data_IF_573493516664
#
_entry.id   IF_573493516664
#
_cell.length_a   1.000
_cell.length_b   1.000
_cell.length_c   1.000
_cell.angle_alpha   90.00
_cell.angle_beta   90.00
_cell.angle_gamma   90.00
#
_symmetry.space_group_name_H-M   'P 1'
#
loop_
_entity.id
_entity.type
_entity.pdbx_description
1 polymer ?
#
# COMPACT_ATOMS: atom_id res chain seq x y z
N UNK A 1 1.74 70.05 4.93
CA UNK A 1 1.68 69.24 4.11
C UNK A 1 2.87 68.55 3.83
N UNK A 2 3.04 67.30 3.90
CA UNK A 2 5.01 66.63 3.81
C UNK A 2 5.12 65.67 5.19
N UNK A 3 4.23 64.96 5.16
CA UNK A 3 4.38 62.89 5.16
C UNK A 3 4.79 62.35 6.05
N UNK A 4 4.77 61.45 6.70
CA UNK A 4 4.98 60.84 7.76
C UNK A 4 4.70 59.27 7.11
N UNK A 5 5.76 58.62 7.03
CA UNK A 5 5.44 56.96 7.42
C UNK A 5 6.86 56.18 7.01
N UNK A 6 7.84 55.60 8.06
CA UNK A 6 7.54 53.74 8.47
C UNK A 6 7.55 53.33 7.27
N UNK A 7 8.81 52.70 6.95
CA UNK A 7 8.92 51.18 6.34
C UNK A 7 8.04 50.24 6.75
N UNK A 8 8.07 49.53 6.31
CA UNK A 8 7.16 48.12 6.21
C UNK A 8 8.31 47.36 5.54
N UNK A 9 8.93 46.82 6.56
CA UNK A 9 9.47 45.38 6.37
C UNK A 9 8.29 44.22 6.66
N UNK A 10 7.47 43.86 5.34
CA UNK A 10 6.98 42.70 5.12
C UNK A 10 7.89 41.34 5.37
N UNK A 11 7.71 40.52 6.01
CA UNK A 11 8.27 39.12 6.22
C UNK A 11 7.68 38.63 4.92
N UNK A 12 8.06 37.85 4.05
CA UNK A 12 7.75 37.01 3.30
C UNK A 12 7.29 36.01 3.62
N UNK A 13 6.12 35.03 3.39
CA UNK A 13 5.66 34.12 3.96
C UNK A 13 5.92 32.92 2.94
N UNK A 14 7.19 32.67 2.97
CA UNK A 14 6.96 31.47 1.80
C UNK A 14 5.85 30.30 2.26
N UNK A 15 4.80 30.54 1.46
CA UNK A 15 3.75 29.04 1.22
C UNK A 15 4.72 28.07 0.60
N UNK A 16 5.31 27.22 1.94
CA UNK A 16 5.39 25.75 1.57
C UNK A 16 4.49 25.07 0.90
N UNK A 17 3.70 25.16 -0.12
CA UNK A 17 2.61 24.16 -0.66
C UNK A 17 2.87 22.59 0.26
N UNK A 18 1.70 22.27 1.33
CA UNK A 18 1.99 20.74 1.58
C UNK A 18 2.23 20.20 0.30
N UNK A 19 3.02 19.18 0.48
CA UNK A 19 3.28 17.83 -0.89
C UNK A 19 1.70 17.58 -1.06
N UNK A 20 1.25 17.96 -2.11
CA UNK A 20 -0.35 17.39 -1.62
C UNK A 20 -0.11 15.75 -2.08
N UNK A 21 -0.20 15.31 -0.91
CA UNK A 21 -0.65 14.11 -0.11
C UNK A 21 -2.10 13.96 -1.06
N UNK A 22 -2.13 12.77 -1.94
CA UNK A 22 -3.00 12.84 -3.14
C UNK A 22 -4.58 12.36 -2.38
N UNK A 23 -5.43 13.93 -2.63
CA UNK A 23 -6.57 13.36 -2.09
C UNK A 23 -7.19 12.52 -3.30
N UNK A 24 -7.18 11.39 -2.66
CA UNK A 24 -7.27 10.90 -4.41
C UNK A 24 -7.29 9.15 -4.56
N UNK A 25 -7.33 8.37 -2.94
CA UNK A 25 -7.60 7.18 -3.28
C UNK A 25 -6.39 6.12 -2.70
N UNK A 26 -5.79 6.38 -1.99
CA UNK A 26 -4.73 5.38 -1.99
C UNK A 26 -5.13 3.48 -1.38
N UNK A 27 -5.91 3.03 -1.78
CA UNK A 27 -6.49 1.93 -1.33
C UNK A 27 -5.28 1.13 -2.15
N UNK A 28 -4.60 -0.06 -1.24
CA UNK A 28 -4.16 -1.36 -1.83
C UNK A 28 -4.80 -2.62 -1.47
N UNK A 29 -4.89 -3.55 -1.67
CA UNK A 29 -5.19 -5.00 -1.49
C UNK A 29 -4.44 -5.90 -2.45
N UNK A 30 -4.11 -7.11 -1.54
CA UNK A 30 -3.69 -8.67 -2.21
C UNK A 30 -4.31 -9.25 -2.22
N UNK A 31 -4.32 -10.51 -2.88
CA UNK A 31 -5.30 -11.33 -2.83
C UNK A 31 -4.23 -12.60 -3.51
N UNK A 32 -5.23 -13.74 -3.03
CA UNK A 32 -3.92 -14.84 -3.82
C UNK A 32 -5.19 -16.47 -3.93
N UNK A 33 -4.46 -17.29 -4.33
CA UNK A 33 -5.11 -18.37 -4.98
C UNK A 33 -4.27 -19.59 -4.33
N UNK A 34 -4.59 -19.99 -2.77
CA UNK A 34 -4.14 -21.15 -2.58
C UNK A 34 -3.87 -22.50 -3.03
N UNK A 35 -4.42 -22.87 -3.73
CA UNK A 35 -4.76 -24.04 -4.79
C UNK A 35 -3.58 -24.11 -5.97
N UNK A 36 -3.44 -22.41 -6.67
CA UNK A 36 -2.40 -22.19 -8.04
C UNK A 36 -1.11 -20.98 -6.85
N UNK A 37 -1.13 -20.42 -5.78
CA UNK A 37 -0.30 -19.64 -5.70
C UNK A 37 -0.53 -18.42 -6.73
N UNK A 38 -1.16 -17.96 -7.43
CA UNK A 38 -1.62 -17.10 -8.28
C UNK A 38 -1.90 -15.51 -7.09
N UNK A 39 -0.92 -14.45 -7.63
CA UNK A 39 -1.62 -13.22 -6.34
C UNK A 39 -0.89 -12.61 -7.51
N UNK A 40 -2.48 -11.69 -7.32
CA UNK A 40 -3.24 -10.52 -7.59
C UNK A 40 -2.98 -9.15 -6.33
N UNK A 41 -2.58 -8.22 -7.26
CA UNK A 41 -2.29 -6.65 -6.44
C UNK A 41 -2.78 -5.77 -6.70
N UNK A 42 -3.81 -4.94 -6.47
CA UNK A 42 -4.39 -3.64 -6.69
C UNK A 42 -4.17 -2.38 -5.66
N UNK A 43 -3.55 -1.54 -6.52
CA UNK A 43 -3.44 -0.66 -5.66
C UNK A 43 -3.85 1.02 -6.29
N UNK A 44 -4.10 1.91 -5.82
CA UNK A 44 -4.72 3.62 -6.34
C UNK A 44 -5.96 3.42 -6.39
N UNK A 45 -6.41 2.42 -5.57
CA UNK A 45 -8.10 2.45 -5.37
C UNK A 45 -8.64 4.00 -4.48
N UNK A 46 -9.85 4.20 -4.77
CA UNK A 46 -10.58 5.26 -4.81
C UNK A 46 -10.51 5.23 -2.41
N UNK A 47 -10.73 3.68 -2.35
CA UNK A 47 -10.55 3.27 -0.83
C UNK A 47 -10.67 1.93 -1.01
N UNK A 48 -10.14 1.49 0.46
CA UNK A 48 -9.61 -0.16 0.96
C UNK A 48 -10.76 -0.76 0.12
N UNK A 49 -11.79 -0.78 0.21
CA UNK A 49 -12.77 -1.56 -0.21
C UNK A 49 -12.96 -1.79 -1.55
N UNK A 50 -12.84 -0.40 -2.08
CA UNK A 50 -12.41 -0.72 -3.91
C UNK A 50 -11.13 -1.47 -4.09
N UNK A 51 -10.17 -1.51 -3.34
CA UNK A 51 -8.92 -2.31 -3.41
C UNK A 51 -9.29 -3.67 -3.22
N UNK A 52 -9.54 -3.78 -2.40
CA UNK A 52 -10.62 -5.04 -1.68
C UNK A 52 -11.46 -6.18 -3.06
N UNK A 53 -12.04 -5.54 -2.92
CA UNK A 53 -13.42 -5.51 -4.84
C UNK A 53 -12.67 -5.85 -5.91
N UNK A 54 -11.46 -4.90 -6.34
CA UNK A 54 -10.83 -5.23 -7.27
C UNK A 54 -10.01 -6.03 -7.83
N UNK A 55 -9.11 -6.52 -6.60
CA UNK A 55 -8.28 -7.71 -6.62
C UNK A 55 -8.96 -8.57 -6.40
N UNK A 56 -10.10 -8.81 -5.95
CA UNK A 56 -10.78 -10.04 -5.72
C UNK A 56 -11.34 -10.34 -7.39
N UNK A 57 -12.12 -9.14 -7.91
CA UNK A 57 -12.41 -9.21 -9.17
C UNK A 57 -11.84 -9.80 -10.14
N UNK A 58 -10.49 -9.25 -10.15
CA UNK A 58 -9.10 -9.87 -10.97
C UNK A 58 -9.03 -11.40 -10.96
N UNK A 59 -8.85 -11.41 -9.59
CA UNK A 59 -7.98 -12.98 -9.02
C UNK A 59 -9.12 -13.71 -10.00
N UNK A 60 -10.40 -13.34 -9.12
CA UNK A 60 -11.93 -14.44 -9.54
C UNK A 60 -12.09 -14.73 -11.11
N UNK A 61 -11.42 -13.55 -12.16
CA UNK A 61 -11.79 -13.85 -13.76
C UNK A 61 -10.77 -15.24 -13.81
N UNK A 62 -9.81 -15.27 -13.40
CA UNK A 62 -8.99 -16.29 -13.89
C UNK A 62 -8.90 -17.42 -13.13
N UNK A 63 -9.13 -17.58 -11.54
CA UNK A 63 -9.51 -18.57 -10.65
C UNK A 63 -10.05 -18.70 -9.34
N UNK A 64 -10.68 -19.25 -8.92
CA UNK A 64 -12.33 -19.88 -8.50
C UNK A 64 -12.02 -19.29 -6.90
N UNK A 65 -10.61 -19.63 -6.28
CA UNK A 65 -10.54 -20.20 -5.12
C UNK A 65 -9.84 -18.67 -4.52
N UNK A 66 -10.07 -17.75 -4.92
CA UNK A 66 -9.32 -16.31 -4.66
C UNK A 66 -9.51 -15.74 -3.23
N UNK A 67 -8.78 -15.64 -2.02
CA UNK A 67 -8.59 -14.79 -0.90
C UNK A 67 -8.33 -13.32 -0.53
N UNK A 68 -8.49 -12.66 -0.07
CA UNK A 68 -7.63 -11.72 0.65
C UNK A 68 -6.75 -11.77 1.34
N UNK A 69 -6.02 -11.53 1.39
CA UNK A 69 -4.69 -11.76 2.17
C UNK A 69 -4.23 -10.25 2.72
N UNK A 70 -4.29 -9.21 2.46
CA UNK A 70 -3.83 -7.83 3.40
C UNK A 70 -4.39 -6.99 2.68
N UNK A 71 -5.17 -5.74 3.05
CA UNK A 71 -5.65 -4.50 2.60
C UNK A 71 -4.88 -3.85 3.45
N UNK A 72 -5.27 -2.08 2.95
CA UNK A 72 -5.07 -1.14 3.84
C UNK A 72 -5.02 0.43 2.61
N UNK A 73 -4.97 1.20 3.67
CA UNK A 73 -5.05 2.70 2.96
C UNK A 73 -3.22 3.23 2.56
N UNK A 74 -3.06 3.15 1.93
CA UNK A 74 -1.52 3.63 0.87
C UNK A 74 -0.77 2.48 1.55
N UNK A 75 0.25 3.00 1.49
CA UNK A 75 1.63 1.96 1.80
C UNK A 75 1.83 1.60 1.63
N UNK A 76 2.54 -0.37 1.94
CA UNK A 76 2.75 -1.29 0.93
C UNK A 76 1.98 -2.84 1.80
N UNK A 77 2.19 -3.70 0.72
CA UNK A 77 1.95 -5.01 1.05
C UNK A 77 3.03 -5.64 1.18
N UNK A 78 3.10 -7.06 1.80
CA UNK A 78 4.09 -8.24 1.57
C UNK A 78 3.81 -9.33 1.77
N UNK A 79 4.44 -10.27 1.43
CA UNK A 79 3.83 -11.87 0.98
C UNK A 79 5.09 -12.61 1.94
N UNK A 80 4.36 -13.36 2.54
CA UNK A 80 5.20 -14.33 3.91
C UNK A 80 4.52 -15.59 3.50
N UNK A 81 5.42 -16.40 3.05
CA UNK A 81 5.28 -18.51 3.29
C UNK A 81 6.15 -18.57 4.70
N UNK A 82 5.09 -19.70 5.17
CA UNK A 82 4.93 -20.09 6.27
C UNK A 82 6.14 -20.79 6.59
N UNK A 83 6.81 -21.47 7.35
CA UNK A 83 7.87 -22.76 7.28
C UNK A 83 7.54 -23.67 7.01
N UNK A 84 6.23 -24.24 6.97
CA UNK A 84 6.04 -25.54 6.82
C UNK A 84 5.98 -25.88 4.92
N UNK A 85 5.69 -24.34 4.35
CA UNK A 85 5.96 -23.95 3.23
C UNK A 85 4.05 -24.48 2.17
N UNK A 86 3.36 -24.15 3.41
CA UNK A 86 1.87 -25.07 2.76
C UNK A 86 0.82 -23.93 3.15
N UNK A 87 1.37 -22.33 3.29
CA UNK A 87 0.49 -21.69 3.09
C UNK A 87 1.07 -20.05 3.17
N UNK A 88 0.46 -19.13 2.14
CA UNK A 88 0.64 -17.67 2.69
C UNK A 88 -0.15 -16.85 3.61
N UNK A 89 0.85 -15.58 3.60
CA UNK A 89 0.37 -14.60 4.57
C UNK A 89 0.68 -13.37 3.98
N UNK A 90 -0.50 -12.74 4.08
CA UNK A 90 -0.49 -11.47 3.78
C UNK A 90 0.06 -10.32 4.67
N UNK A 91 0.92 -9.56 4.27
CA UNK A 91 0.80 -8.03 5.76
C UNK A 91 0.52 -6.64 5.20
N UNK A 92 0.20 -6.16 5.75
CA UNK A 92 -0.13 -4.17 5.63
C UNK A 92 0.68 -3.29 6.37
N UNK A 93 1.49 -2.52 5.87
CA UNK A 93 1.92 -1.57 6.41
C UNK A 93 1.93 -0.05 5.95
N UNK A 94 2.62 0.83 6.37
CA UNK A 94 2.90 1.80 5.56
C UNK A 94 4.36 2.56 5.20
N UNK A 95 5.19 1.92 5.21
CA UNK A 95 6.05 0.90 4.75
C UNK A 95 6.46 -0.39 4.34
N UNK A 96 7.28 -0.86 3.61
CA UNK A 96 7.56 -2.64 3.19
C UNK A 96 7.95 -3.20 4.73
N UNK A 97 9.14 -2.37 5.51
CA UNK A 97 9.14 -3.36 6.60
C UNK A 97 8.45 -3.17 7.46
N UNK A 98 7.32 -2.38 7.61
CA UNK A 98 6.02 -3.03 8.54
C UNK A 98 5.12 -3.56 7.83
N UNK A 99 5.38 -3.87 6.69
CA UNK A 99 4.10 -4.85 5.85
C UNK A 99 4.67 -6.31 6.31
N UNK A 100 6.10 -6.23 5.98
CA UNK A 100 6.75 -7.68 6.01
C UNK A 100 6.66 -7.94 7.75
N UNK A 101 7.13 -6.94 8.54
CA UNK A 101 6.80 -7.69 10.50
C UNK A 101 5.31 -7.45 10.70
N UNK A 102 4.31 -7.21 9.57
CA UNK A 102 3.13 -7.62 9.69
C UNK A 102 2.73 -9.09 9.33
N UNK A 103 3.22 -9.20 8.26
CA UNK A 103 3.13 -10.48 7.22
C UNK A 103 3.90 -11.39 8.43
N UNK A 104 5.07 -11.65 8.90
CA UNK A 104 5.56 -12.58 10.08
C UNK A 104 5.18 -12.39 10.87
N UNK A 105 4.20 -11.44 11.33
CA UNK A 105 3.57 -11.95 12.90
C UNK A 105 2.54 -13.06 13.09
N UNK A 106 1.93 -12.71 11.34
CA UNK A 106 0.66 -13.86 11.35
C UNK A 106 1.62 -15.38 10.93
N UNK A 107 2.86 -15.36 10.10
CA UNK A 107 3.75 -16.42 10.03
C UNK A 107 4.77 -16.85 10.69
N UNK A 108 4.56 -17.17 12.29
CA UNK A 108 5.93 -17.08 12.83
C UNK A 108 6.89 -18.69 11.72
N UNK A 109 8.40 -17.83 11.90
CA UNK A 109 9.42 -18.41 11.36
C UNK A 109 9.54 -18.79 10.01
N UNK A 110 8.33 -18.22 9.35
CA UNK A 110 8.19 -17.78 7.45
C UNK A 110 9.56 -16.98 7.17
N UNK A 111 9.31 -16.93 5.68
CA UNK A 111 10.69 -16.64 5.04
C UNK A 111 9.52 -15.65 4.05
N UNK A 112 9.75 -14.41 4.15
CA UNK A 112 9.43 -12.95 2.99
C UNK A 112 9.58 -13.98 1.88
N UNK A 113 8.36 -13.46 0.71
CA UNK A 113 8.79 -13.82 -0.91
C UNK A 113 9.15 -12.39 -1.30
N UNK A 114 10.65 -12.59 -1.85
CA UNK A 114 11.04 -11.49 -2.87
C UNK A 114 10.33 -11.05 -4.20
N UNK A 115 9.84 -9.73 -4.37
CA UNK A 115 8.95 -9.72 -5.29
C UNK A 115 7.77 -9.97 -5.27
N UNK A 116 7.00 -9.73 -4.37
CA UNK A 116 5.89 -9.74 -3.99
C UNK A 116 5.42 -8.65 -2.87
N UNK A 117 6.46 -7.80 -2.97
CA UNK A 117 6.23 -6.79 -2.09
C UNK A 117 4.98 -5.62 -3.00
N UNK A 118 4.75 -4.91 -2.33
CA UNK A 118 4.15 -3.66 -3.52
C UNK A 118 3.40 -2.48 -2.56
N UNK A 119 4.29 -0.98 -3.07
CA UNK A 119 3.60 0.06 -2.54
C UNK A 119 3.26 0.70 -3.55
N UNK A 120 1.91 1.35 -2.82
CA UNK A 120 0.84 2.77 -3.25
C UNK A 120 1.89 3.45 -4.14
N UNK A 121 2.33 4.22 -5.46
CA UNK A 121 3.20 5.01 -5.82
C UNK A 121 4.12 4.32 -6.10
N UNK A 122 4.97 3.42 -5.66
CA UNK A 122 6.30 2.81 -5.97
C UNK A 122 5.73 1.72 -6.88
N UNK A 123 6.26 2.90 -8.11
CA UNK A 123 6.01 1.91 -9.66
C UNK A 123 6.74 0.82 -9.61
N UNK A 124 5.98 -0.88 -9.51
CA UNK A 124 6.87 -2.01 -9.68
C UNK A 124 8.05 -1.99 -10.31
N UNK A 125 8.82 -1.79 -9.44
CA UNK A 125 10.53 -2.16 -10.26
C UNK A 125 10.47 -3.43 -10.68
N UNK A 126 10.11 -3.60 -12.09
CA UNK A 126 10.27 -4.57 -13.02
C UNK A 126 11.40 -3.89 -13.97
#
# INVERSE_FOLDING_TARGET
>A
MKTAALALMVAGVAFVAPPLAHAGGDGIAMAISDSTGHIDIADGASSVGAAEKAVMETCRKTISDCRLLASGQGGCVALVMNASKTKYFGGWGPTPEEAEAQALSRAPGGTIQAGHDHCVGGGSSQ
#
